data_IF_048440865228
#
_entry.id   IF_048440865228
#
_cell.length_a   1.000
_cell.length_b   1.000
_cell.length_c   1.000
_cell.angle_alpha   90.00
_cell.angle_beta   90.00
_cell.angle_gamma   90.00
#
_symmetry.space_group_name_H-M   'P 1'
#
loop_
_entity.id
_entity.type
_entity.pdbx_description
1 polymer ?
#
# COMPACT_ATOMS: atom_id res chain seq x y z
N UNK A 1 31.30 -22.73 -29.81
CA UNK A 1 30.28 -22.94 -30.76
C UNK A 1 28.89 -22.90 -29.50
N UNK A 2 29.12 -24.17 -28.87
CA UNK A 2 28.10 -24.65 -27.83
C UNK A 2 28.45 -23.37 -26.81
N UNK A 3 29.55 -22.55 -26.28
CA UNK A 3 29.96 -22.39 -24.94
C UNK A 3 29.13 -21.28 -25.41
N UNK A 4 29.26 -20.36 -26.45
CA UNK A 4 28.73 -18.90 -26.62
C UNK A 4 27.09 -18.88 -26.79
N UNK A 5 26.59 -19.92 -27.35
CA UNK A 5 24.94 -20.35 -27.45
C UNK A 5 24.51 -20.77 -26.08
N UNK A 6 25.14 -21.54 -25.53
CA UNK A 6 25.07 -21.64 -23.80
C UNK A 6 25.22 -20.31 -23.06
N UNK A 7 25.97 -19.46 -22.94
CA UNK A 7 26.04 -18.20 -22.54
C UNK A 7 24.93 -17.11 -22.72
N UNK A 8 24.70 -17.25 -24.46
CA UNK A 8 23.17 -16.20 -25.14
C UNK A 8 21.80 -16.82 -24.20
N UNK A 9 21.87 -18.29 -23.90
CA UNK A 9 20.47 -18.76 -23.41
C UNK A 9 20.72 -18.38 -21.85
N UNK A 10 21.54 -18.41 -21.23
CA UNK A 10 21.54 -17.59 -19.72
C UNK A 10 20.98 -16.30 -20.03
N UNK A 11 21.59 -15.64 -20.84
CA UNK A 11 21.63 -14.21 -20.82
C UNK A 11 20.16 -14.17 -21.06
N UNK A 12 19.80 -14.34 -21.87
CA UNK A 12 18.27 -14.99 -22.36
C UNK A 12 16.83 -14.99 -21.20
N UNK A 13 17.92 -15.94 -20.69
CA UNK A 13 16.46 -16.59 -19.28
C UNK A 13 17.10 -15.47 -18.05
N UNK A 14 18.15 -15.17 -17.70
CA UNK A 14 18.17 -13.87 -17.08
C UNK A 14 16.75 -12.37 -17.21
N UNK A 15 16.84 -12.21 -18.49
CA UNK A 15 16.19 -11.45 -18.79
C UNK A 15 14.57 -11.48 -18.91
N UNK A 16 14.32 -12.74 -19.15
CA UNK A 16 13.17 -13.16 -19.03
C UNK A 16 12.73 -13.41 -17.35
N UNK A 17 13.27 -13.55 -16.85
CA UNK A 17 13.35 -14.03 -15.18
C UNK A 17 12.76 -12.15 -14.82
N UNK A 18 13.88 -11.49 -15.27
CA UNK A 18 13.34 -10.12 -14.85
C UNK A 18 12.00 -9.40 -14.79
N UNK A 19 11.64 -9.52 -16.19
CA UNK A 19 10.14 -9.07 -16.86
C UNK A 19 9.40 -9.74 -16.22
N UNK A 20 8.95 -11.12 -15.61
CA UNK A 20 8.29 -11.76 -15.27
C UNK A 20 8.12 -11.42 -13.83
N UNK A 21 9.23 -10.82 -12.73
CA UNK A 21 9.22 -11.12 -11.65
C UNK A 21 9.10 -9.70 -11.59
N UNK A 22 9.19 -8.55 -11.88
CA UNK A 22 9.01 -7.12 -11.63
C UNK A 22 7.66 -6.54 -11.80
N UNK A 23 6.68 -7.28 -13.07
CA UNK A 23 5.69 -6.68 -13.34
C UNK A 23 3.56 -6.24 -11.71
N UNK A 24 4.12 -7.57 -11.07
CA UNK A 24 2.95 -7.83 -10.17
C UNK A 24 3.46 -7.43 -9.10
N UNK A 25 4.36 -6.95 -8.43
CA UNK A 25 4.98 -6.56 -7.03
C UNK A 25 4.51 -5.24 -6.80
N UNK A 26 4.48 -4.68 -7.16
CA UNK A 26 4.26 -2.67 -7.42
C UNK A 26 2.42 -2.47 -7.32
N UNK A 27 1.59 -3.33 -7.53
CA UNK A 27 0.55 -2.66 -7.80
C UNK A 27 -0.22 -3.25 -6.44
N UNK A 28 -1.27 -2.10 -5.51
CA UNK A 28 -1.99 -3.10 -4.53
C UNK A 28 -2.57 -4.08 -5.25
N UNK A 29 -2.52 -5.73 -4.08
CA UNK A 29 -3.51 -6.33 -4.12
C UNK A 29 -5.54 -6.15 -4.66
N UNK A 30 -6.07 -6.44 -5.40
CA UNK A 30 -7.51 -5.88 -5.68
C UNK A 30 -7.99 -6.40 -4.64
N UNK A 31 -8.77 -5.65 -3.72
CA UNK A 31 -9.22 -5.24 -2.99
C UNK A 31 -11.06 -6.06 -3.46
N UNK A 32 -11.78 -7.45 -2.95
CA UNK A 32 -12.43 -7.76 -3.55
C UNK A 32 -14.21 -7.24 -2.72
N UNK A 33 -15.12 -7.05 -2.89
CA UNK A 33 -16.33 -6.17 -2.64
C UNK A 33 -16.56 -6.95 -1.02
N UNK A 34 -16.64 -8.23 -1.55
CA UNK A 34 -17.28 -9.26 -0.36
C UNK A 34 -16.07 -10.33 -0.42
N UNK A 35 -15.79 -10.83 1.18
CA UNK A 35 -15.27 -12.11 1.21
C UNK A 35 -16.11 -13.09 1.52
N UNK A 36 -16.07 -14.18 0.55
CA UNK A 36 -16.95 -15.28 0.46
C UNK A 36 -16.79 -16.36 1.62
N UNK A 37 -15.55 -16.13 1.59
CA UNK A 37 -14.74 -17.45 2.60
C UNK A 37 -13.41 -16.80 3.26
N UNK A 38 -13.60 -17.39 5.08
CA UNK A 38 -12.13 -17.06 5.59
C UNK A 38 -10.93 -17.16 5.11
N UNK A 39 -10.67 -18.67 4.24
CA UNK A 39 -9.40 -18.49 3.28
C UNK A 39 -9.20 -17.00 2.59
N UNK A 40 -10.27 -16.49 1.97
CA UNK A 40 -9.59 -15.44 0.98
C UNK A 40 -9.31 -14.58 1.61
N UNK A 41 -10.32 -13.87 3.07
CA UNK A 41 -9.30 -12.67 3.91
C UNK A 41 -7.62 -13.26 4.82
N UNK A 42 -7.38 -14.17 4.74
CA UNK A 42 -6.54 -14.31 5.08
C UNK A 42 -5.41 -14.74 3.97
N UNK A 43 -5.68 -14.66 2.62
CA UNK A 43 -4.74 -14.73 1.69
C UNK A 43 -4.40 -13.38 1.50
N UNK A 44 -5.80 -12.31 1.07
CA UNK A 44 -5.55 -10.76 0.69
C UNK A 44 -4.85 -10.17 2.19
N UNK A 45 -5.03 -10.09 3.21
CA UNK A 45 -3.76 -9.73 4.20
C UNK A 45 -2.76 -10.20 4.48
N UNK A 46 -2.15 -11.62 3.78
CA UNK A 46 -1.15 -11.98 3.41
C UNK A 46 -0.76 -11.04 2.14
N UNK A 47 -1.03 -11.02 1.05
CA UNK A 47 -0.88 -10.63 0.05
C UNK A 47 -0.31 -9.25 0.24
N UNK A 48 -1.47 -8.23 1.26
CA UNK A 48 -1.26 -7.06 1.19
C UNK A 48 -0.35 -6.82 2.64
N UNK A 49 0.07 -7.53 2.80
CA UNK A 49 1.49 -7.29 3.82
C UNK A 49 2.39 -7.22 3.34
N UNK A 50 2.86 -8.18 2.28
CA UNK A 50 4.06 -8.38 1.46
C UNK A 50 4.41 -6.89 0.68
N UNK A 51 3.02 -6.25 0.28
CA UNK A 51 2.68 -5.52 -0.83
C UNK A 51 3.53 -3.97 0.09
N UNK A 52 3.02 -4.02 1.34
CA UNK A 52 3.29 -3.12 2.10
C UNK A 52 4.83 -2.93 2.95
N UNK A 53 5.10 -3.82 3.00
CA UNK A 53 6.51 -4.50 3.39
C UNK A 53 7.88 -4.17 2.31
N UNK A 54 6.79 -3.96 1.08
CA UNK A 54 8.10 -3.43 -0.19
C UNK A 54 8.34 -1.87 -0.38
N UNK A 55 6.54 -1.48 -0.71
CA UNK A 55 5.81 -0.46 -0.75
C UNK A 55 6.56 1.09 0.34
N UNK A 56 6.40 0.37 1.36
CA UNK A 56 6.30 0.81 2.88
C UNK A 56 4.74 0.90 3.57
N UNK A 57 4.91 1.28 4.72
CA UNK A 57 3.92 1.33 4.93
C UNK A 57 2.75 2.73 4.98
N UNK A 58 1.66 3.34 4.65
CA UNK A 58 1.04 4.28 4.64
C UNK A 58 1.15 4.74 6.20
N UNK A 59 2.04 5.65 5.90
CA UNK A 59 2.47 7.17 6.96
C UNK A 59 1.64 8.18 7.02
N UNK A 60 0.45 8.09 7.91
CA UNK A 60 -0.34 8.92 7.56
C UNK A 60 0.35 10.13 8.85
N UNK A 61 0.78 11.41 8.34
CA UNK A 61 1.50 12.52 8.93
C UNK A 61 0.59 13.01 10.15
N UNK A 62 0.66 13.17 10.97
CA UNK A 62 -0.07 14.40 12.12
C UNK A 62 -0.95 14.97 11.65
N UNK A 63 -1.91 15.30 11.26
CA UNK A 63 -2.58 16.85 10.24
C UNK A 63 -1.97 17.45 11.74
N UNK A 64 -1.19 18.40 10.79
CA UNK A 64 -0.75 19.33 11.46
C UNK A 64 -1.96 20.76 10.54
N UNK A 65 -3.14 20.57 10.93
CA UNK A 65 -4.34 21.80 10.91
C UNK A 65 -4.73 22.31 12.08
N UNK A 66 -4.76 23.46 12.67
CA UNK A 66 -6.24 23.78 13.63
C UNK A 66 -6.92 23.39 13.53
N UNK A 67 -7.37 22.47 12.65
CA UNK A 67 -8.83 22.21 11.61
C UNK A 67 -9.08 20.63 12.66
N UNK A 68 -7.91 20.04 13.14
CA UNK A 68 -8.20 18.85 14.04
C UNK A 68 -8.54 18.93 15.61
N UNK A 69 -8.28 20.42 16.15
CA UNK A 69 -8.96 20.90 16.97
C UNK A 69 -10.19 21.16 17.09
N UNK A 70 -10.83 21.91 16.37
CA UNK A 70 -12.14 22.46 15.91
C UNK A 70 -13.36 21.25 16.00
N UNK A 71 -12.68 20.24 15.51
CA UNK A 71 -13.87 19.05 15.24
C UNK A 71 -14.19 18.16 16.73
N UNK A 72 -13.34 18.71 17.97
CA UNK A 72 -13.29 18.39 18.93
C UNK A 72 -13.85 19.13 19.99
N UNK A 73 -13.76 20.92 19.82
CA UNK A 73 -14.76 21.59 20.77
C UNK A 73 -15.80 20.78 21.05
N UNK A 74 -16.35 20.90 22.84
CA UNK A 74 -18.05 20.35 22.89
C UNK A 74 -18.80 21.70 22.33
N UNK A 75 -20.02 21.76 22.09
CA UNK A 75 -20.81 22.75 21.81
C UNK A 75 -20.94 23.88 22.72
N UNK A 76 -20.46 23.87 24.38
CA UNK A 76 -19.92 25.01 25.22
C UNK A 76 -19.14 25.69 24.87
N UNK A 77 -17.71 25.58 23.87
CA UNK A 77 -16.87 26.04 23.89
C UNK A 77 -16.74 26.95 22.34
N UNK A 78 -17.87 26.86 21.75
CA UNK A 78 -18.60 27.74 20.63
C UNK A 78 -19.48 29.21 21.42
N UNK A 79 -19.96 28.91 22.37
CA UNK A 79 -20.59 30.50 23.17
C UNK A 79 -19.27 31.60 23.61
N UNK A 80 -17.79 30.69 24.19
CA UNK A 80 -17.07 31.60 24.63
C UNK A 80 -16.51 32.60 23.90
N UNK A 81 -16.65 31.78 22.19
CA UNK A 81 -15.65 32.34 21.25
C UNK A 81 -16.25 33.74 20.51
N UNK A 82 -17.78 33.46 21.10
CA UNK A 82 -18.87 34.10 20.04
C UNK A 82 -19.12 35.28 20.61
N UNK A 83 -18.94 35.21 22.35
CA UNK A 83 -19.07 36.46 22.73
C UNK A 83 -18.00 37.23 22.99
N UNK A 84 -16.33 36.78 22.81
CA UNK A 84 -15.60 37.44 22.85
C UNK A 84 -14.94 38.32 21.95
N UNK A 85 -15.80 39.32 20.98
CA UNK A 85 -15.83 40.09 19.89
C UNK A 85 -16.59 41.13 20.58
#
# INVERSE_FOLDING_TARGET
MCKLLAVFLLVVSMVILEVTCSTQMLTPPERPREFRHPNELRQYLKELNEYYAIMGRPRFGKRNGATGTLDYLSPSEWEDILTSQ
#
